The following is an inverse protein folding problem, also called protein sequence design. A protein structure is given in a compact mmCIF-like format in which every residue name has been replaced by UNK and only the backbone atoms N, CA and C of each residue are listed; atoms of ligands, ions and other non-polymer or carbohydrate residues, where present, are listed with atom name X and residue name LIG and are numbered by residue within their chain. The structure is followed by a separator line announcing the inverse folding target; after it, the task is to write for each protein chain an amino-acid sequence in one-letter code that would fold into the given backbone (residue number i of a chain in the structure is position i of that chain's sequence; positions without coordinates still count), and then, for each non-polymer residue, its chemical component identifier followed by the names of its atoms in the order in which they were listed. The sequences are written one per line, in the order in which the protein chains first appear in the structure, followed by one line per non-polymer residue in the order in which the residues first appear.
data_IF_026305602313
#
_entry.id   IF_026305602313
#
_cell.length_a   1.000
_cell.length_b   1.000
_cell.length_c   1.000
_cell.angle_alpha   90.00
_cell.angle_beta   90.00
_cell.angle_gamma   90.00
#
_symmetry.space_group_name_H-M   'P 1'
#
loop_
_entity.id
_entity.type
_entity.pdbx_description
1 polymer ?
#
# COMPACT_ATOMS: atom_id res chain seq x y z
N UNK A 1 -14.78 42.53 -50.96
CA UNK A 1 -13.22 42.96 -49.98
C UNK A 1 -13.42 43.55 -49.06
N UNK A 2 -13.20 42.70 -47.71
CA UNK A 2 -12.68 42.40 -46.39
C UNK A 2 -11.68 43.70 -45.71
N UNK A 3 -11.92 44.44 -44.77
CA UNK A 3 -12.03 45.24 -44.45
C UNK A 3 -10.09 45.17 -43.62
N UNK A 4 -9.19 46.46 -43.47
CA UNK A 4 -7.91 46.54 -43.40
C UNK A 4 -7.88 45.52 -41.76
N UNK A 5 -9.36 45.52 -40.50
CA UNK A 5 -9.52 44.77 -39.64
C UNK A 5 -9.15 43.40 -39.29
N UNK A 6 -9.96 43.09 -40.87
CA UNK A 6 -9.98 41.50 -41.17
C UNK A 6 -8.16 40.93 -41.14
N UNK A 7 -7.38 41.87 -41.69
CA UNK A 7 -5.91 40.88 -42.25
C UNK A 7 -5.11 41.47 -40.46
N UNK A 8 -5.81 42.38 -39.80
CA UNK A 8 -4.49 42.26 -38.05
C UNK A 8 -4.91 41.29 -37.52
N UNK A 9 -6.48 40.36 -37.19
CA UNK A 9 -6.69 39.38 -36.79
C UNK A 9 -6.16 38.41 -36.94
N UNK A 10 -5.64 37.85 -38.30
CA UNK A 10 -5.25 37.18 -38.75
C UNK A 10 -3.12 36.78 -38.71
N UNK A 11 -3.06 37.95 -38.48
CA UNK A 11 -1.16 38.27 -38.33
C UNK A 11 -0.93 37.49 -36.48
N UNK A 12 -2.09 37.32 -35.58
CA UNK A 12 -1.29 37.25 -34.24
C UNK A 12 -1.51 35.02 -33.90
N UNK A 13 -1.27 34.09 -35.39
CA UNK A 13 -1.20 33.31 -34.96
C UNK A 13 0.24 32.15 -35.77
N UNK A 14 0.84 33.49 -36.17
CA UNK A 14 2.22 32.91 -36.77
C UNK A 14 3.74 33.10 -35.93
N UNK A 15 3.72 33.83 -35.08
CA UNK A 15 4.79 34.25 -34.46
C UNK A 15 4.58 33.43 -33.10
N UNK A 16 5.52 32.64 -31.67
CA UNK A 16 5.41 32.37 -30.87
C UNK A 16 5.48 33.62 -29.96
N UNK A 17 5.18 33.67 -29.13
CA UNK A 17 5.21 34.98 -27.52
C UNK A 17 4.21 35.15 -26.75
N UNK A 18 4.35 34.03 -25.93
CA UNK A 18 4.24 34.22 -24.69
C UNK A 18 2.69 35.09 -24.37
N UNK A 19 1.19 34.45 -24.37
CA UNK A 19 0.56 35.01 -23.43
C UNK A 19 0.81 35.23 -21.90
N UNK A 20 1.34 37.01 -21.81
CA UNK A 20 0.84 36.97 -20.70
C UNK A 20 -0.46 36.54 -19.51
N UNK A 21 -0.88 35.52 -18.25
CA UNK A 21 -1.99 35.84 -17.94
C UNK A 21 -2.30 37.46 -17.24
N UNK A 22 -3.52 37.86 -17.23
CA UNK A 22 -3.88 38.94 -16.88
C UNK A 22 -3.47 39.15 -15.41
N UNK A 23 -3.24 40.44 -14.96
CA UNK A 23 -2.57 40.42 -13.76
C UNK A 23 -4.08 40.85 -13.15
N UNK A 24 -4.40 39.57 -12.15
CA UNK A 24 -6.00 39.62 -11.84
C UNK A 24 -6.87 38.25 -11.98
N UNK A 25 -6.23 37.77 -12.95
CA UNK A 25 -6.76 36.34 -12.66
C UNK A 25 -6.08 35.31 -11.59
N UNK A 26 -7.11 35.66 -10.16
CA UNK A 26 -6.95 35.15 -9.08
C UNK A 26 -7.60 33.84 -9.35
N UNK A 27 -6.84 32.60 -9.55
CA UNK A 27 -6.86 31.08 -9.48
C UNK A 27 -7.94 31.41 -8.38
N UNK A 28 -9.03 31.28 -8.71
CA UNK A 28 -10.51 30.81 -7.72
C UNK A 28 -9.87 29.33 -6.89
N UNK A 29 -8.93 29.19 -6.75
CA UNK A 29 -8.99 27.78 -5.97
C UNK A 29 -10.66 27.00 -5.81
N UNK A 30 -11.32 26.16 -6.81
CA UNK A 30 -12.14 25.56 -6.83
C UNK A 30 -12.45 24.80 -5.83
N UNK A 31 -13.42 24.85 -4.84
CA UNK A 31 -13.67 24.64 -3.73
C UNK A 31 -13.35 22.60 -3.94
N UNK A 32 -12.31 22.27 -2.75
CA UNK A 32 -11.69 21.24 -3.53
C UNK A 32 -12.43 19.92 -3.27
N UNK A 33 -12.80 18.97 -4.51
CA UNK A 33 -13.73 17.91 -4.49
C UNK A 33 -13.62 16.96 -3.28
N UNK A 34 -14.64 16.86 -2.26
CA UNK A 34 -14.45 16.07 -1.27
C UNK A 34 -13.66 14.43 -1.71
N UNK A 35 -13.74 13.91 -2.80
CA UNK A 35 -13.59 13.06 -3.23
C UNK A 35 -12.22 12.66 -3.21
N UNK A 36 -11.62 13.88 -3.57
CA UNK A 36 -10.21 14.03 -3.98
C UNK A 36 -9.45 14.32 -2.75
N UNK A 37 -10.10 15.16 -2.07
CA UNK A 37 -9.36 14.83 -0.49
C UNK A 37 -9.08 13.75 0.01
N UNK A 38 -10.29 13.37 -0.12
CA UNK A 38 -10.05 11.48 0.67
C UNK A 38 -9.11 10.62 0.03
N UNK A 39 -9.03 10.62 -0.83
CA UNK A 39 -7.82 9.95 -1.88
C UNK A 39 -6.29 10.48 -1.48
N UNK A 40 -6.47 11.90 -1.06
CA UNK A 40 -5.06 12.55 -1.12
C UNK A 40 -4.76 12.10 0.67
N UNK A 41 -5.70 12.24 1.51
CA UNK A 41 -5.46 11.71 2.75
C UNK A 41 -5.12 10.03 3.01
N UNK A 42 -5.88 9.56 2.18
CA UNK A 42 -5.52 8.06 2.23
C UNK A 42 -4.19 7.94 1.71
N UNK A 43 -3.81 8.44 0.46
CA UNK A 43 -2.45 8.40 0.17
C UNK A 43 -1.37 8.95 0.86
N UNK A 44 -1.32 10.01 1.84
CA UNK A 44 -0.93 10.29 2.75
C UNK A 44 -0.22 9.26 4.17
N UNK A 45 -1.53 8.98 4.74
CA UNK A 45 -1.53 8.29 5.66
C UNK A 45 -0.86 6.76 5.51
N UNK A 46 -1.16 6.64 3.95
CA UNK A 46 -0.35 4.95 3.12
C UNK A 46 1.17 5.17 3.08
N UNK A 47 1.59 6.74 2.71
CA UNK A 47 3.08 6.99 2.70
C UNK A 47 3.66 7.16 4.32
N UNK A 48 3.00 7.92 4.95
CA UNK A 48 3.22 7.79 6.49
C UNK A 48 3.45 6.95 7.26
N UNK A 49 3.12 5.89 6.96
CA UNK A 49 2.66 4.50 7.21
C UNK A 49 4.22 3.74 7.09
N UNK A 50 4.21 3.65 5.34
CA UNK A 50 5.55 2.84 5.02
C UNK A 50 6.54 3.67 5.27
N UNK A 51 6.96 4.76 5.19
CA UNK A 51 8.05 5.72 6.12
C UNK A 51 8.22 5.02 7.41
N UNK A 52 7.27 5.37 8.12
CA UNK A 52 7.16 5.10 9.45
C UNK A 52 8.28 3.34 9.78
N UNK A 53 7.45 2.20 8.79
CA UNK A 53 7.76 0.74 8.78
C UNK A 53 9.42 0.95 8.73
N UNK A 54 9.42 2.00 7.15
CA UNK A 54 11.10 2.01 6.88
C UNK A 54 11.86 2.31 8.05
N UNK A 55 11.72 3.50 9.02
CA UNK A 55 12.35 3.77 10.19
C UNK A 55 12.35 3.29 11.41
N UNK A 56 11.74 2.07 10.97
CA UNK A 56 11.45 1.32 12.66
C UNK A 56 10.58 1.25 13.58
N UNK A 57 10.11 2.70 13.25
CA UNK A 57 8.86 3.54 14.22
C UNK A 57 7.43 2.46 13.71
N UNK A 58 7.30 1.23 14.56
CA UNK A 58 6.32 0.29 14.33
C UNK A 58 5.17 1.14 14.80
N UNK A 59 4.67 1.60 15.84
CA UNK A 59 3.78 2.19 16.75
C UNK A 59 3.16 2.98 15.62
N UNK A 60 4.04 4.09 14.98
CA UNK A 60 3.77 5.30 14.30
C UNK A 60 2.97 4.08 13.24
N UNK A 61 3.76 3.69 12.59
CA UNK A 61 3.39 2.90 11.14
C UNK A 61 2.00 2.51 11.40
N UNK A 62 1.59 1.51 12.79
CA UNK A 62 0.39 0.84 13.26
C UNK A 62 -0.60 1.62 12.79
N UNK A 63 -0.26 2.89 13.90
CA UNK A 63 -1.38 3.98 14.04
C UNK A 63 -1.71 4.57 12.48
N UNK A 64 -0.77 4.81 11.68
CA UNK A 64 -1.08 5.32 10.41
C UNK A 64 -2.33 4.07 9.52
N UNK A 65 -1.82 3.06 9.60
CA UNK A 65 -2.44 2.10 8.41
C UNK A 65 -4.07 1.38 9.48
N UNK A 66 -3.99 1.60 10.85
CA UNK A 66 -5.29 1.70 11.38
C UNK A 66 -6.59 2.48 11.06
N UNK A 67 -5.85 3.89 11.07
CA UNK A 67 -6.23 5.24 10.65
C UNK A 67 -7.15 4.92 8.95
N UNK A 68 -6.63 4.34 8.37
CA UNK A 68 -6.67 3.98 6.90
C UNK A 68 -8.04 2.72 7.32
N UNK A 69 -7.48 1.53 8.26
CA UNK A 69 -8.68 0.87 7.93
C UNK A 69 -9.91 1.10 8.28
N UNK A 70 -10.23 2.27 9.58
CA UNK A 70 -10.90 2.54 9.66
C UNK A 70 -11.78 3.99 9.09
N UNK A 71 -11.05 4.73 8.21
CA UNK A 71 -11.76 5.96 7.79
C UNK A 71 -11.94 5.92 5.88
N UNK A 72 -11.28 4.63 5.71
CA UNK A 72 -11.43 4.95 4.07
C UNK A 72 -11.64 3.21 3.91
N UNK A 73 -12.80 2.99 4.81
CA UNK A 73 -13.40 1.06 4.07
C UNK A 73 -13.70 0.57 2.81
N UNK A 74 -14.04 2.05 2.22
CA UNK A 74 -14.19 1.64 0.81
C UNK A 74 -13.59 1.91 -0.38
N UNK A 75 -12.44 1.98 -0.02
CA UNK A 75 -11.08 1.69 -0.99
C UNK A 75 -10.52 0.59 -1.01
N UNK A 76 -9.82 0.16 -2.48
CA UNK A 76 -8.99 -1.08 -2.53
C UNK A 76 -8.06 -1.11 -1.72
N UNK A 77 -7.30 -0.05 -1.99
CA UNK A 77 -5.63 0.50 -1.29
C UNK A 77 -5.98 -0.32 0.32
N UNK A 78 -7.34 -0.30 1.30
CA UNK A 78 -7.57 -0.76 2.52
C UNK A 78 -6.93 -2.20 2.81
N UNK A 79 -7.49 -2.66 1.82
CA UNK A 79 -6.80 -4.11 1.64
C UNK A 79 -5.24 -4.59 1.89
N UNK A 80 -4.54 -3.29 1.41
CA UNK A 80 -2.80 -3.23 1.67
C UNK A 80 -2.38 -2.95 2.51
N UNK A 81 -3.45 -1.83 3.20
CA UNK A 81 -3.62 -1.14 4.63
C UNK A 81 -3.72 -2.60 5.54
N UNK A 82 -4.82 -3.02 5.37
CA UNK A 82 -4.79 -4.16 6.78
C UNK A 82 -3.84 -4.73 6.82
N UNK A 83 -3.24 -5.65 5.73
CA UNK A 83 -1.93 -6.80 5.44
C UNK A 83 -0.91 -6.14 6.22
N UNK A 84 -0.36 -4.50 5.86
CA UNK A 84 0.46 -4.00 6.51
C UNK A 84 0.34 -3.65 8.01
N UNK A 85 -0.89 -3.55 8.81
CA UNK A 85 -1.25 -3.32 9.88
C UNK A 85 -1.35 -5.02 10.71
N UNK A 86 -1.60 -5.92 9.73
CA UNK A 86 -1.42 -7.38 10.33
C UNK A 86 0.49 -7.68 11.02
N UNK A 87 1.23 -6.92 9.68
CA UNK A 87 2.65 -7.35 9.56
C UNK A 87 2.95 -6.80 11.16
N UNK A 88 2.57 -5.07 11.16
CA UNK A 88 3.12 -4.46 12.75
C UNK A 88 2.49 -5.14 13.53
N UNK A 89 1.14 -5.25 14.24
CA UNK A 89 0.79 -5.72 15.15
C UNK A 89 1.66 -7.43 15.47
N UNK A 90 2.26 -8.22 14.51
CA UNK A 90 3.00 -8.96 14.78
C UNK A 90 4.08 -8.39 15.66
N UNK A 91 4.90 -7.54 14.53
CA UNK A 91 6.38 -6.94 15.03
C UNK A 91 6.35 -6.23 16.15
N UNK A 92 5.28 -5.88 17.30
CA UNK A 92 4.47 -4.94 18.39
C UNK A 92 4.38 -6.02 18.94
N UNK A 93 4.50 -7.13 19.25
CA UNK A 93 4.07 -8.62 20.06
C UNK A 93 2.60 -9.26 20.28
N UNK A 94 1.56 -8.22 19.31
CA UNK A 94 0.05 -8.68 19.53
C UNK A 94 -0.42 -9.72 18.42
N UNK A 95 0.09 -10.94 18.81
CA UNK A 95 0.50 -11.73 17.39
C UNK A 95 -0.96 -12.47 17.63
N UNK A 96 -1.77 -12.53 18.34
CA UNK A 96 -3.35 -13.21 18.46
C UNK A 96 -4.52 -12.30 17.25
N UNK A 97 -3.67 -11.02 17.30
CA UNK A 97 -4.56 -10.28 16.38
C UNK A 97 -4.34 -9.86 15.07
N UNK A 98 -2.78 -10.17 15.19
CA UNK A 98 -2.10 -10.35 13.73
C UNK A 98 -2.50 -11.52 12.70
N UNK A 99 -2.77 -12.54 13.57
CA UNK A 99 -3.31 -14.05 13.37
C UNK A 99 -4.60 -13.90 12.59
N UNK A 100 -5.75 -13.22 13.55
CA UNK A 100 -6.97 -13.59 13.17
C UNK A 100 -7.16 -12.47 11.75
N UNK A 101 -6.19 -11.12 11.91
CA UNK A 101 -6.48 -10.52 10.72
C UNK A 101 -5.53 -11.14 9.67
N UNK A 102 -4.54 -11.82 9.70
CA UNK A 102 -4.13 -12.48 8.11
C UNK A 102 -5.26 -13.72 8.06
N UNK A 103 -5.90 -14.66 8.67
CA UNK A 103 -7.02 -15.10 8.52
C UNK A 103 -8.05 -14.76 7.80
N UNK A 104 -8.65 -13.42 8.02
CA UNK A 104 -9.91 -12.63 7.25
C UNK A 104 -8.93 -12.40 6.24
N UNK A 105 -7.61 -12.00 6.15
CA UNK A 105 -7.52 -11.27 4.57
C UNK A 105 -7.18 -12.60 3.53
N UNK A 106 -7.03 -13.93 4.78
CA UNK A 106 -7.00 -15.28 3.30
C UNK A 106 -7.95 -15.41 2.48
N UNK A 107 -9.30 -15.07 3.02
CA UNK A 107 -10.71 -15.27 2.99
C UNK A 107 -10.56 -14.18 1.34
N UNK A 108 -10.61 -13.35 1.60
CA UNK A 108 -11.12 -11.81 0.94
C UNK A 108 -10.27 -11.67 -0.14
N UNK A 109 -9.11 -12.21 0.05
CA UNK A 109 -7.50 -11.92 -0.76
C UNK A 109 -7.05 -13.22 -1.06
N UNK A 110 -7.95 -14.13 -1.52
CA UNK A 110 -7.33 -15.71 -1.89
C UNK A 110 -6.53 -15.59 -3.09
N UNK A 111 -6.08 -14.62 -3.86
CA UNK A 111 -5.03 -14.51 -5.04
C UNK A 111 -3.84 -13.95 -4.30
N UNK A 112 -3.73 -13.13 -3.42
CA UNK A 112 -2.75 -12.41 -2.72
C UNK A 112 -1.67 -13.19 -2.30
N UNK A 113 -0.37 -13.84 -2.95
CA UNK A 113 0.54 -14.38 -2.51
C UNK A 113 1.64 -14.32 -1.38
N UNK A 114 1.35 -12.47 -0.64
CA UNK A 114 1.90 -12.07 0.04
C UNK A 114 1.05 -12.40 1.65
N UNK A 115 -0.19 -12.33 1.45
CA UNK A 115 -1.48 -12.83 2.71
C UNK A 115 -1.00 -14.18 2.72
N UNK A 116 -0.60 -15.08 1.84
CA UNK A 116 -0.67 -16.49 2.26
C UNK A 116 1.01 -16.89 2.81
N UNK A 117 2.41 -16.46 2.16
CA UNK A 117 3.42 -16.34 2.45
C UNK A 117 3.63 -15.54 4.38
N UNK A 118 2.64 -14.75 4.53
CA UNK A 118 2.91 -14.50 5.82
C UNK A 118 2.05 -15.35 6.76
N UNK A 119 1.05 -15.52 6.26
CA UNK A 119 0.43 -16.40 7.48
C UNK A 119 1.13 -17.63 7.65
N UNK A 120 1.65 -18.02 6.82
CA UNK A 120 2.35 -19.57 6.46
C UNK A 120 3.23 -19.56 7.57
N UNK A 121 4.53 -18.34 7.40
CA UNK A 121 5.59 -18.09 8.00
C UNK A 121 5.48 -18.21 9.38
N UNK A 122 3.81 -17.03 9.83
CA UNK A 122 3.55 -16.82 11.43
C UNK A 122 3.20 -17.83 12.01
N UNK A 123 2.29 -18.72 11.47
CA UNK A 123 1.65 -19.88 11.98
C UNK A 123 2.42 -20.93 12.27
N UNK A 124 3.91 -20.71 11.28
CA UNK A 124 4.96 -22.37 11.55
C UNK A 124 6.02 -21.38 13.01
N UNK A 125 5.80 -20.31 13.12
CA UNK A 125 6.45 -19.78 13.71
C UNK A 125 5.60 -20.09 15.59
N UNK A 126 4.21 -19.27 15.50
CA UNK A 126 3.32 -19.28 16.74
C UNK A 126 2.45 -20.21 17.04
N UNK A 127 2.39 -21.30 15.73
CA UNK A 127 1.62 -22.44 15.85
C UNK A 127 1.68 -23.92 15.31
N UNK A 128 2.77 -23.88 15.92
CA UNK A 128 3.31 -25.67 15.82
C UNK A 128 2.61 -26.35 15.40
N UNK A 129 1.44 -26.36 16.05
CA UNK A 129 0.03 -27.80 15.91
C UNK A 129 -0.87 -27.59 14.75
N UNK A 130 -0.60 -26.79 13.55
CA UNK A 130 -1.06 -26.10 12.92
C UNK A 130 -0.29 -26.48 11.38
N UNK A 131 1.01 -26.70 11.51
CA UNK A 131 2.13 -27.13 10.84
C UNK A 131 1.03 -27.29 9.26
N UNK A 132 0.54 -28.15 9.21
CA UNK A 132 -0.31 -28.69 7.95
C UNK A 132 -0.61 -27.49 7.30
N UNK A 133 -1.60 -26.78 8.26
CA UNK A 133 -2.11 -25.27 7.64
C UNK A 133 -1.16 -24.46 7.12
N UNK A 134 -0.07 -24.19 7.61
CA UNK A 134 0.71 -23.16 7.10
C UNK A 134 1.66 -23.91 5.69
N UNK A 135 1.61 -25.17 5.74
CA UNK A 135 2.13 -25.86 4.34
C UNK A 135 0.90 -25.57 3.16
N UNK A 136 -0.08 -25.64 3.12
CA UNK A 136 -1.33 -25.17 2.74
C UNK A 136 -0.99 -23.85 2.19
N UNK A 137 -0.96 -22.86 3.46
CA UNK A 137 -1.05 -21.65 3.10
C UNK A 137 0.13 -21.61 1.98
N UNK A 138 1.64 -21.92 2.17
CA UNK A 138 2.95 -21.71 1.24
C UNK A 138 2.96 -22.09 0.24
N UNK A 139 2.09 -23.14 -0.26
CA UNK A 139 1.85 -23.89 -1.60
C UNK A 139 0.96 -22.86 -2.37
N UNK A 140 -0.32 -22.04 -1.64
CA UNK A 140 -1.10 -21.33 -2.66
C UNK A 140 0.12 -20.29 -2.50
N UNK A 141 0.55 -19.66 -2.15
CA UNK A 141 1.97 -18.59 -1.96
C UNK A 141 2.45 -18.82 -3.39
N UNK A 142 3.13 -19.82 -3.21
CA UNK A 142 4.06 -20.14 -4.54
C UNK A 142 3.02 -20.51 -5.89
N UNK A 143 2.61 -20.90 -5.49
CA UNK A 143 1.10 -21.33 -7.08
C UNK A 143 0.96 -19.72 -7.45
N UNK A 144 0.97 -18.87 -6.85
CA UNK A 144 0.82 -17.36 -7.06
C UNK A 144 1.83 -16.07 -7.64
N UNK A 145 3.38 -16.54 -6.45
CA UNK A 145 4.15 -15.90 -6.38
C UNK A 145 5.54 -16.68 -5.79
N UNK A 146 6.30 -17.59 -6.58
CA UNK A 146 7.42 -17.89 -6.09
C UNK A 146 8.61 -17.23 -5.40
N UNK A 147 8.47 -15.80 -5.75
CA UNK A 147 9.71 -15.13 -4.95
C UNK A 147 9.77 -14.68 -3.94
N UNK A 148 8.31 -15.52 -3.12
CA UNK A 148 8.30 -15.79 -1.42
C UNK A 148 9.47 -16.60 -0.81
N UNK A 149 9.97 -17.67 -1.86
CA UNK A 149 11.11 -18.56 -1.27
C UNK A 149 12.46 -17.76 -1.23
N UNK A 150 12.68 -16.49 -1.92
CA UNK A 150 13.86 -16.03 -1.61
C UNK A 150 13.49 -14.94 -0.92
N UNK A 151 13.90 -15.20 0.85
CA UNK A 151 14.08 -13.79 1.22
C UNK A 151 14.37 -12.62 1.13
N UNK A 152 15.68 -12.46 0.20
CA UNK A 152 16.23 -11.59 -0.38
C UNK A 152 15.14 -10.44 -1.13
N UNK A 153 14.57 -11.43 -1.94
CA UNK A 153 13.60 -10.81 -2.64
C UNK A 153 12.73 -10.07 -2.19
N UNK A 154 11.83 -10.88 -0.99
CA UNK A 154 11.08 -10.68 0.16
C UNK A 154 11.43 -9.05 0.76
N UNK A 155 12.95 -9.27 1.22
CA UNK A 155 13.14 -7.96 1.78
C UNK A 155 13.48 -6.85 0.97
N UNK A 156 13.74 -6.96 -0.49
CA UNK A 156 14.08 -6.06 -1.38
C UNK A 156 12.73 -5.51 -1.50
N UNK A 157 11.22 -6.09 -1.94
CA UNK A 157 10.52 -5.89 -2.51
C UNK A 157 9.26 -5.54 -2.01
N UNK A 158 9.17 -6.19 -0.01
CA UNK A 158 8.10 -6.01 0.13
C UNK A 158 8.90 -5.35 1.83
N UNK A 159 7.70 -5.06 2.31
CA UNK A 159 8.13 -4.10 3.30
C UNK A 159 7.77 -5.16 5.00
N UNK A 160 8.03 -6.00 5.32
CA UNK A 160 7.60 -7.51 6.39
C UNK A 160 9.09 -6.47 7.02
N UNK A 161 8.59 -6.29 8.45
CA UNK A 161 9.41 -6.16 9.43
C UNK A 161 10.35 -7.18 9.88
N UNK A 162 11.19 -7.11 10.76
CA UNK A 162 12.45 -7.79 11.36
C UNK A 162 11.82 -9.21 11.74
N UNK A 163 10.90 -9.25 12.58
CA UNK A 163 9.86 -10.31 13.51
C UNK A 163 9.68 -10.88 12.31
N UNK A 164 8.48 -10.72 11.05
CA UNK A 164 7.88 -11.19 10.07
C UNK A 164 9.02 -11.75 9.02
N UNK A 165 10.13 -11.42 9.03
CA UNK A 165 11.50 -11.74 8.07
C UNK A 165 12.13 -12.99 8.88
N UNK A 166 12.32 -12.84 9.86
CA UNK A 166 12.60 -14.25 10.92
C UNK A 166 11.30 -15.50 11.03
N UNK A 167 10.47 -15.01 11.03
CA UNK A 167 9.66 -16.09 11.32
C UNK A 167 9.33 -16.70 9.41
N UNK A 168 10.02 -15.79 8.21
CA UNK A 168 9.53 -16.53 6.85
C UNK A 168 11.28 -17.14 7.26
N UNK A 169 12.60 -16.56 7.48
CA UNK A 169 13.31 -17.37 7.50
C UNK A 169 13.61 -18.64 8.25
N UNK A 170 13.00 -19.03 9.10
CA UNK A 170 12.64 -20.43 10.58
C UNK A 170 11.85 -20.92 9.32
N UNK A 171 11.00 -20.68 8.92
CA UNK A 171 9.83 -21.53 7.85
C UNK A 171 10.78 -22.27 6.79
N UNK A 172 11.69 -21.37 5.64
CA UNK A 172 12.34 -22.06 4.48
C UNK A 172 13.37 -22.82 4.93
N UNK A 173 13.84 -22.87 6.26
CA UNK A 173 14.94 -23.48 6.90
C UNK A 173 14.33 -25.11 6.97
N UNK A 174 13.15 -24.77 7.57
CA UNK A 174 12.33 -26.37 7.37
C UNK A 174 11.88 -27.34 6.03
N UNK A 175 11.55 -26.59 5.14
CA UNK A 175 11.16 -26.71 4.07
C UNK A 175 11.95 -27.15 2.77
#
# INVERSE_FOLDING_TARGET
MPSAEAKRAYAIIQLGGRYAPAPGAQQQQQPENPERARIQQLQALMKAGNAAVAEGRYEAALASFDTVVQQFPDFATTEYARLSRALMLYQLGRTSDALLQLEDLEVSLRGYAEVHAALASMLYVERPALLDYAEQQWAIAMDFSRNFADPQWVAANKRWPPKMMAALDRFLRLA
#
